data_IF_654674900837
#
_entry.id   IF_654674900837
#
_cell.length_a   1.000
_cell.length_b   1.000
_cell.length_c   1.000
_cell.angle_alpha   90.00
_cell.angle_beta   90.00
_cell.angle_gamma   90.00
#
_symmetry.space_group_name_H-M   'P 1'
#
loop_
_entity.id
_entity.type
_entity.pdbx_description
1 polymer ?
#
# COMPACT_ATOMS: atom_id res chain seq x y z
N UNK A 1 -5.88 30.39 -11.86
CA UNK A 1 -6.22 29.21 -11.31
C UNK A 1 -5.09 29.31 -10.00
N UNK A 2 -5.51 29.24 -8.54
CA UNK A 2 -4.48 29.34 -7.40
C UNK A 2 -3.97 27.51 -7.50
N UNK A 3 -2.90 27.39 -7.01
CA UNK A 3 -2.26 25.94 -7.25
C UNK A 3 -2.05 25.53 -5.50
N UNK A 4 -3.16 24.87 -4.99
CA UNK A 4 -3.38 24.70 -3.57
C UNK A 4 -2.51 23.85 -2.50
N UNK A 5 -1.75 23.12 -3.61
CA UNK A 5 -0.63 22.76 -2.76
C UNK A 5 0.94 22.75 -3.63
N UNK A 6 2.15 22.81 -2.94
CA UNK A 6 3.18 23.00 -3.61
C UNK A 6 3.38 21.98 -4.50
N UNK A 7 4.15 22.19 -5.83
CA UNK A 7 3.99 21.46 -6.95
C UNK A 7 5.92 21.24 -7.12
N UNK A 8 5.89 20.60 -7.96
CA UNK A 8 7.59 20.84 -8.62
C UNK A 8 7.10 21.26 -10.15
N UNK A 9 8.45 20.82 -10.44
CA UNK A 9 8.83 21.91 -12.28
C UNK A 9 8.02 20.68 -13.27
N UNK A 10 7.21 19.88 -12.75
CA UNK A 10 6.27 18.53 -13.69
C UNK A 10 4.95 18.85 -13.25
N UNK A 11 4.61 19.86 -12.64
CA UNK A 11 3.03 20.06 -11.96
C UNK A 11 2.71 19.04 -11.18
N UNK A 12 3.92 18.51 -10.57
CA UNK A 12 3.11 16.84 -9.32
C UNK A 12 2.75 17.69 -8.31
N UNK A 13 2.40 17.09 -7.43
CA UNK A 13 2.12 17.07 -5.48
C UNK A 13 2.84 15.59 -5.49
N UNK A 14 3.00 16.23 -4.03
CA UNK A 14 3.82 14.77 -3.38
C UNK A 14 2.75 13.95 -2.47
N UNK A 15 2.76 12.86 -3.37
CA UNK A 15 1.29 11.90 -1.84
C UNK A 15 1.79 10.63 -1.34
N UNK A 16 1.71 10.93 -0.25
CA UNK A 16 2.09 9.22 0.26
C UNK A 16 1.69 8.47 0.71
N UNK A 17 1.85 7.52 0.30
CA UNK A 17 1.00 5.86 0.43
C UNK A 17 1.39 5.09 1.48
N UNK A 18 1.54 5.98 2.90
CA UNK A 18 1.53 5.28 3.49
C UNK A 18 0.33 4.14 4.43
N UNK A 19 0.63 3.16 4.57
CA UNK A 19 -1.02 2.16 5.21
C UNK A 19 -1.20 2.34 6.33
N UNK A 20 -2.07 2.31 6.85
CA UNK A 20 -2.19 2.97 8.60
C UNK A 20 -2.79 1.37 9.18
N UNK A 21 -2.00 1.82 10.35
CA UNK A 21 -2.18 1.07 11.50
C UNK A 21 -3.32 1.33 12.32
N UNK A 22 -4.29 0.22 13.01
CA UNK A 22 -4.96 0.75 13.50
C UNK A 22 -5.37 -0.79 14.27
N UNK A 23 -4.97 -0.68 16.13
CA UNK A 23 -4.96 -1.97 17.11
C UNK A 23 -6.15 -1.52 17.61
N UNK A 24 -7.01 -2.20 17.54
CA UNK A 24 -8.60 -2.41 17.96
C UNK A 24 -8.59 -3.90 19.03
N UNK A 25 -9.32 -3.77 19.73
CA UNK A 25 -9.76 -5.27 20.86
C UNK A 25 -8.55 -6.32 20.63
N UNK A 26 -7.63 -5.93 21.15
CA UNK A 26 -6.66 -7.15 20.70
C UNK A 26 -6.13 -7.57 19.39
N UNK A 27 -6.81 -6.82 18.29
CA UNK A 27 -6.58 -7.16 16.39
C UNK A 27 -5.50 -6.05 16.39
N UNK A 28 -4.66 -6.31 15.03
CA UNK A 28 -4.01 -5.70 14.10
C UNK A 28 -5.04 -5.60 12.86
N UNK A 29 -5.12 -4.30 12.20
CA UNK A 29 -6.35 -4.13 11.20
C UNK A 29 -4.64 -3.34 10.36
N UNK A 30 -4.57 -3.31 9.26
CA UNK A 30 -3.75 -2.46 8.46
C UNK A 30 -4.86 -1.77 7.06
N UNK A 31 -4.73 -0.33 7.22
CA UNK A 31 -5.75 -0.26 5.90
C UNK A 31 -4.47 0.22 5.09
N UNK A 32 -5.35 -0.39 3.79
CA UNK A 32 -4.24 -0.16 2.24
C UNK A 32 -2.74 -0.63 2.60
N UNK A 33 -1.92 -1.19 1.30
CA UNK A 33 -0.48 -1.46 1.58
C UNK A 33 0.42 -0.80 0.96
N UNK A 34 -0.06 0.23 0.35
CA UNK A 34 1.51 1.24 -0.43
C UNK A 34 1.50 0.49 -1.38
N UNK A 35 2.52 1.08 -1.95
CA UNK A 35 2.95 1.30 -3.28
C UNK A 35 4.30 -0.37 -3.44
N UNK A 36 4.04 -0.18 -2.37
CA UNK A 36 5.07 -1.77 -1.84
C UNK A 36 6.70 -1.74 -2.17
N UNK A 37 7.60 -2.75 -2.71
CA UNK A 37 8.78 -2.39 -2.23
C UNK A 37 9.44 -3.80 -3.73
N UNK A 38 9.99 -3.14 -4.86
CA UNK A 38 10.63 -4.08 -5.72
C UNK A 38 9.25 -4.36 -7.09
N UNK A 39 8.15 -3.58 -6.93
CA UNK A 39 6.93 -3.78 -7.22
C UNK A 39 7.15 -3.30 -8.97
N UNK A 40 7.30 -1.59 -8.83
CA UNK A 40 7.51 -0.42 -9.81
C UNK A 40 8.74 -0.68 -10.18
N UNK A 41 8.45 -0.90 -12.18
CA UNK A 41 9.93 -0.69 -12.94
C UNK A 41 10.32 0.55 -12.74
N UNK A 42 11.69 0.95 -12.93
CA UNK A 42 12.66 1.71 -13.03
C UNK A 42 11.94 3.20 -13.86
N UNK A 43 10.99 2.89 -14.68
CA UNK A 43 10.22 3.88 -15.68
C UNK A 43 9.44 4.32 -14.80
N UNK A 44 8.09 3.49 -14.17
CA UNK A 44 7.47 4.31 -13.15
C UNK A 44 7.35 4.99 -12.30
N UNK A 45 8.88 4.19 -11.81
CA UNK A 45 9.37 4.97 -9.97
C UNK A 45 9.71 6.58 -10.86
N UNK A 46 10.78 6.79 -11.97
CA UNK A 46 11.28 8.16 -11.74
C UNK A 46 10.59 8.93 -12.91
N UNK A 47 9.86 8.18 -13.71
CA UNK A 47 9.57 9.27 -15.33
C UNK A 47 7.92 9.21 -14.95
N UNK A 48 7.03 8.08 -14.45
CA UNK A 48 5.13 8.29 -14.34
C UNK A 48 5.03 8.65 -12.71
N UNK A 49 5.81 7.98 -11.90
CA UNK A 49 4.97 8.52 -10.71
C UNK A 49 5.80 9.14 -9.84
N UNK A 50 7.28 9.86 -9.63
CA UNK A 50 7.71 10.42 -8.86
C UNK A 50 7.94 9.50 -7.70
N UNK A 51 8.17 8.54 -7.37
CA UNK A 51 8.44 7.80 -6.20
C UNK A 51 9.74 8.09 -5.86
N UNK A 52 9.83 8.65 -4.87
CA UNK A 52 11.07 8.96 -3.59
C UNK A 52 11.07 8.26 -2.94
N UNK A 53 10.91 6.79 -2.63
CA UNK A 53 10.70 6.35 -1.52
C UNK A 53 9.64 4.98 -1.92
N UNK A 54 10.17 3.30 -1.56
CA UNK A 54 9.26 2.53 -1.59
C UNK A 54 8.88 1.95 -0.46
N UNK A 55 7.82 1.54 -0.49
CA UNK A 55 7.03 1.18 0.90
C UNK A 55 7.64 0.25 2.08
N UNK A 56 8.17 0.50 2.98
CA UNK A 56 9.25 -0.23 4.30
C UNK A 56 7.89 -0.84 5.11
N UNK A 57 7.30 -1.15 4.58
CA UNK A 57 5.99 -2.01 5.74
C UNK A 57 6.88 -2.52 6.82
N UNK A 58 7.60 -3.96 6.45
CA UNK A 58 7.88 -4.91 7.52
C UNK A 58 9.00 -4.05 8.08
N UNK A 59 9.96 -3.10 8.29
CA UNK A 59 10.71 -2.51 8.92
C UNK A 59 9.72 -1.20 9.69
N UNK A 60 8.83 -0.78 9.34
CA UNK A 60 7.54 0.03 9.79
C UNK A 60 6.90 -0.85 11.32
N UNK A 61 6.93 -2.15 10.85
CA UNK A 61 5.83 -3.25 11.70
C UNK A 61 6.93 -3.60 12.90
N UNK A 62 8.37 -3.73 12.27
CA UNK A 62 9.24 -3.99 13.08
C UNK A 62 9.93 -3.04 14.30
N UNK A 63 9.41 -2.08 13.51
CA UNK A 63 9.82 -0.33 14.75
C UNK A 63 8.71 -0.64 16.30
N UNK A 64 7.29 -1.35 15.80
CA UNK A 64 6.40 -1.56 16.58
C UNK A 64 6.65 -2.71 17.48
N UNK A 65 7.73 -3.90 17.15
CA UNK A 65 7.28 -5.00 17.76
C UNK A 65 6.35 -6.24 17.26
N UNK A 66 6.34 -5.47 15.65
CA UNK A 66 5.47 -6.24 14.93
C UNK A 66 5.79 -7.16 13.93
N UNK A 67 5.07 -7.92 13.13
CA UNK A 67 5.56 -8.40 11.90
C UNK A 67 4.33 -8.76 10.90
N UNK A 68 4.29 -8.94 9.58
CA UNK A 68 3.19 -8.80 8.85
C UNK A 68 2.11 -9.69 9.12
N UNK A 69 3.21 -11.15 9.83
CA UNK A 69 2.07 -12.48 10.05
C UNK A 69 1.26 -11.94 11.42
N UNK A 70 1.55 -10.92 12.14
CA UNK A 70 0.80 -10.80 13.34
C UNK A 70 -0.37 -9.39 12.64
N UNK A 71 -0.59 -9.36 12.02
CA UNK A 71 -1.79 -8.52 11.32
C UNK A 71 -2.61 -9.60 10.82
N UNK A 72 -4.01 -9.39 11.29
CA UNK A 72 -5.02 -9.49 11.34
C UNK A 72 -6.12 -9.68 10.27
N UNK A 73 -6.00 -8.38 9.99
CA UNK A 73 -7.06 -7.98 9.17
C UNK A 73 -6.27 -6.71 8.08
N UNK A 74 -6.53 -7.07 6.69
CA UNK A 74 -6.12 -5.83 5.56
C UNK A 74 -7.07 -5.66 5.00
N UNK A 75 -7.86 -4.26 5.22
CA UNK A 75 -8.78 -3.21 4.95
C UNK A 75 -8.46 -2.61 3.25
N UNK A 76 -9.02 -2.85 2.38
CA UNK A 76 -8.26 -2.52 1.05
C UNK A 76 -9.52 -1.19 0.74
N UNK A 77 -8.98 0.41 0.78
CA UNK A 77 -10.17 1.34 0.41
C UNK A 77 -10.76 1.22 -1.01
N UNK A 78 -9.98 0.47 -2.23
CA UNK A 78 -9.69 0.03 -3.26
C UNK A 78 -8.67 -0.38 -3.97
N UNK A 79 -8.65 -1.03 -4.74
CA UNK A 79 -7.52 -1.87 -5.30
C UNK A 79 -6.35 -1.06 -6.72
N UNK A 80 -6.31 0.11 -6.37
CA UNK A 80 -5.60 0.84 -7.25
C UNK A 80 -3.82 0.29 -6.72
N UNK A 81 -3.09 0.88 -7.89
CA UNK A 81 -1.54 0.24 -7.57
C UNK A 81 -0.91 0.89 -6.11
N UNK A 82 -1.10 2.24 -5.78
CA UNK A 82 -0.73 2.77 -5.01
C UNK A 82 -1.56 2.58 -3.63
N UNK A 83 -2.19 1.67 -3.77
CA UNK A 83 -3.10 1.08 -2.36
C UNK A 83 -2.57 -0.52 -2.39
N UNK A 84 -2.81 -0.97 -3.30
CA UNK A 84 -2.17 -2.90 -3.49
C UNK A 84 -1.46 -3.59 -3.38
N UNK A 85 -0.10 -2.64 -4.23
CA UNK A 85 1.06 -3.30 -4.40
C UNK A 85 2.03 -4.08 -3.45
N UNK A 86 1.51 -3.66 -2.36
CA UNK A 86 2.09 -4.02 -1.53
C UNK A 86 1.68 -5.07 -0.75
N UNK A 87 0.19 -5.94 -1.17
CA UNK A 87 -0.34 -7.29 -0.78
C UNK A 87 0.67 -8.16 -0.79
N UNK A 88 1.74 -8.11 -2.00
CA UNK A 88 2.71 -9.18 -2.05
C UNK A 88 4.02 -8.90 -2.65
N UNK A 89 4.66 -9.79 -2.43
CA UNK A 89 6.05 -9.79 -2.44
C UNK A 89 6.95 -10.81 -3.50
N UNK A 90 7.88 -10.90 -4.25
CA UNK A 90 8.44 -11.65 -5.02
C UNK A 90 9.05 -12.27 -4.14
N UNK A 91 9.37 -13.99 -4.25
CA UNK A 91 9.87 -14.80 -3.57
C UNK A 91 10.52 -16.16 -4.84
N UNK A 92 11.64 -15.63 -5.57
CA UNK A 92 12.16 -16.04 -6.79
C UNK A 92 11.52 -15.68 -7.64
N UNK A 93 10.70 -16.32 -8.37
CA UNK A 93 10.26 -16.36 -9.99
C UNK A 93 7.97 -16.27 -9.82
N UNK A 94 8.05 -16.09 -7.88
CA UNK A 94 6.34 -16.57 -7.20
C UNK A 94 6.26 -14.94 -7.04
N UNK A 95 4.88 -14.56 -7.15
CA UNK A 95 4.38 -13.45 -6.39
C UNK A 95 3.57 -14.17 -5.12
N UNK A 96 4.05 -14.35 -3.42
CA UNK A 96 3.65 -14.29 -2.68
C UNK A 96 3.19 -13.53 -1.72
N UNK A 97 1.93 -13.55 -0.27
CA UNK A 97 1.16 -12.88 0.32
C UNK A 97 2.35 -12.35 1.10
N UNK A 98 2.28 -11.00 1.56
CA UNK A 98 3.34 -10.51 2.64
C UNK A 98 2.51 -10.13 3.94
N UNK A 99 0.87 -10.96 3.63
CA UNK A 99 -0.20 -11.01 5.02
C UNK A 99 -0.48 -12.39 4.88
N UNK A 100 0.04 -13.19 5.15
CA UNK A 100 -0.08 -14.73 4.82
C UNK A 100 -1.23 -15.26 6.00
N UNK A 101 -1.33 -14.50 7.03
CA UNK A 101 -2.58 -14.86 8.34
C UNK A 101 -3.30 -14.20 8.70
N UNK A 102 -3.35 -13.16 7.76
CA UNK A 102 -4.52 -11.90 7.69
C UNK A 102 -5.49 -12.21 6.93
N UNK A 103 -6.76 -12.16 7.41
CA UNK A 103 -8.14 -12.11 6.31
C UNK A 103 -8.19 -10.34 5.34
N UNK A 104 -8.02 -10.48 3.66
CA UNK A 104 -8.38 -9.54 3.25
C UNK A 104 -9.44 -8.84 2.95
N UNK A 105 -10.10 -8.13 3.31
CA UNK A 105 -11.53 -7.40 2.61
C UNK A 105 -11.34 -6.03 1.71
N UNK A 106 -12.11 -6.17 0.52
CA UNK A 106 -12.65 -4.96 -0.14
C UNK A 106 -13.80 -5.11 -0.82
N UNK A 107 -14.11 -3.96 -0.83
CA UNK A 107 -15.70 -3.19 -1.42
C UNK A 107 -16.49 -4.42 -2.34
N UNK A 108 -17.04 -5.03 -2.38
CA UNK A 108 -17.45 -5.37 -4.15
C UNK A 108 -18.30 -4.67 -4.39
N UNK A 109 -18.18 -4.04 -5.59
CA UNK A 109 -19.13 -3.21 -5.93
C UNK A 109 -20.72 -4.10 -6.64
N UNK A 110 -21.77 -4.14 -5.89
CA UNK A 110 -23.08 -3.85 -6.95
C UNK A 110 -23.04 -4.09 -8.12
N UNK A 111 -22.78 -4.85 -9.13
CA UNK A 111 -23.53 -4.39 -10.42
C UNK A 111 -24.76 -4.19 -10.53
N UNK A 112 -25.04 -2.81 -10.33
CA UNK A 112 -26.45 -2.48 -10.47
C UNK A 112 -27.29 -2.92 -12.01
N UNK A 113 -28.28 -3.60 -11.97
CA UNK A 113 -28.95 -4.10 -13.23
C UNK A 113 -28.88 -2.76 -14.07
N UNK A 114 -28.52 -2.51 -15.13
CA UNK A 114 -28.48 -1.67 -16.49
C UNK A 114 -29.72 -2.04 -16.67
#
# INVERSE_FOLDING_TARGET
MVKKYPVNDRNQIELRCDPILIRWNGLHLLVDSGIGSGKLTDKQKKRNYGVTEETKLEESLAALGLRPSDIDYVLMTHLHFDHASGLTKREGDKLVSVFQQAKKSSHRKSNGMK
#
